data_IF_207236835221
#
_entry.id   IF_207236835221
#
_cell.length_a   1.000
_cell.length_b   1.000
_cell.length_c   1.000
_cell.angle_alpha   90.00
_cell.angle_beta   90.00
_cell.angle_gamma   90.00
#
_symmetry.space_group_name_H-M   'P 1'
#
loop_
_entity.id
_entity.type
_entity.pdbx_description
1 polymer ?
#
# COMPACT_ATOMS: atom_id res chain seq x y z
N UNK A 1 5.89 28.71 91.27
CA UNK A 1 6.75 27.78 91.92
C UNK A 1 7.60 27.53 90.21
N UNK A 2 8.40 28.08 89.35
CA UNK A 2 9.56 28.33 89.44
C UNK A 2 10.40 26.22 88.82
N UNK A 3 10.98 26.02 87.48
CA UNK A 3 12.14 25.79 87.01
C UNK A 3 11.55 23.98 86.03
N UNK A 4 11.60 24.30 85.06
CA UNK A 4 12.36 23.24 84.13
C UNK A 4 12.82 23.96 82.66
N UNK A 5 13.05 24.57 82.56
CA UNK A 5 14.15 25.01 81.03
C UNK A 5 15.64 24.87 80.65
N UNK A 6 16.53 24.43 82.13
CA UNK A 6 17.86 24.41 81.98
C UNK A 6 18.39 23.00 82.02
N UNK A 7 17.85 22.09 80.88
CA UNK A 7 18.53 20.55 80.76
C UNK A 7 18.42 20.73 79.13
N UNK A 8 17.99 21.24 77.85
CA UNK A 8 18.46 21.43 76.69
C UNK A 8 19.39 21.70 75.91
N UNK A 9 20.26 22.59 77.07
CA UNK A 9 21.40 23.68 76.56
C UNK A 9 23.06 23.23 75.89
N UNK A 10 23.07 22.57 77.45
CA UNK A 10 24.15 21.48 77.70
C UNK A 10 24.07 20.41 76.84
N UNK A 11 23.38 19.28 76.31
CA UNK A 11 23.63 18.58 74.87
C UNK A 11 23.89 18.55 73.61
N UNK A 12 23.33 20.27 73.50
CA UNK A 12 23.82 20.88 71.80
C UNK A 12 24.96 21.59 71.91
N UNK A 13 25.66 21.70 72.68
CA UNK A 13 26.74 22.21 72.59
C UNK A 13 27.98 21.38 73.07
N UNK A 14 27.67 20.32 73.37
CA UNK A 14 28.84 18.75 73.27
C UNK A 14 28.69 17.89 71.93
N UNK A 15 27.64 18.23 71.02
CA UNK A 15 27.59 17.80 69.11
C UNK A 15 28.51 18.53 68.87
N UNK A 16 28.26 19.85 68.60
CA UNK A 16 29.16 21.20 67.70
C UNK A 16 30.61 21.21 68.22
N UNK A 17 31.19 20.42 69.34
CA UNK A 17 32.43 20.77 69.39
C UNK A 17 33.10 19.50 69.24
N UNK A 18 32.79 18.12 69.23
CA UNK A 18 33.44 16.93 68.56
C UNK A 18 33.37 17.19 67.33
N UNK A 19 32.52 18.26 66.25
CA UNK A 19 32.16 18.56 65.09
C UNK A 19 33.83 19.00 64.43
N UNK A 20 34.47 19.99 65.39
CA UNK A 20 35.32 20.81 64.58
C UNK A 20 37.11 20.27 64.94
N UNK A 21 37.01 19.22 65.90
CA UNK A 21 38.44 18.76 65.80
C UNK A 21 38.89 17.42 65.01
N UNK A 22 38.63 17.61 63.33
CA UNK A 22 39.22 16.92 62.87
C UNK A 22 39.81 17.47 61.48
N UNK A 23 40.46 18.14 61.41
CA UNK A 23 41.27 18.96 60.74
C UNK A 23 42.65 18.17 60.17
N UNK A 24 43.09 17.96 58.94
CA UNK A 24 44.32 17.60 58.37
C UNK A 24 44.19 16.35 57.30
N UNK A 25 44.15 16.34 56.29
CA UNK A 25 45.04 15.06 55.52
C UNK A 25 44.77 15.12 53.83
N UNK A 26 45.54 15.96 53.62
CA UNK A 26 46.09 15.69 52.09
C UNK A 26 44.88 16.17 50.82
N UNK A 27 45.75 17.27 50.25
CA UNK A 27 44.96 17.37 48.92
C UNK A 27 45.51 16.08 47.85
N UNK A 28 44.48 15.47 47.19
CA UNK A 28 45.09 14.31 46.46
C UNK A 28 45.27 15.31 45.16
N UNK A 29 46.51 15.10 44.71
CA UNK A 29 46.68 15.18 43.10
C UNK A 29 45.68 15.01 42.48
N UNK A 30 45.30 16.03 41.15
CA UNK A 30 44.40 15.68 39.69
C UNK A 30 44.11 14.35 39.16
N UNK A 31 43.55 13.51 39.57
CA UNK A 31 42.81 12.35 39.01
C UNK A 31 42.72 12.49 37.19
N UNK A 32 43.54 11.89 36.56
CA UNK A 32 42.83 11.91 35.21
C UNK A 32 41.66 11.72 34.85
N UNK A 33 40.91 12.63 34.34
CA UNK A 33 39.42 12.10 34.20
C UNK A 33 39.72 11.18 32.90
N UNK A 34 39.29 10.12 33.23
CA UNK A 34 38.91 8.75 32.26
C UNK A 34 37.81 9.86 31.37
N UNK A 35 38.34 10.46 30.13
CA UNK A 35 36.78 10.77 29.37
C UNK A 35 35.64 9.34 29.06
N UNK A 36 34.77 9.80 29.20
CA UNK A 36 33.21 9.00 28.98
C UNK A 36 33.68 7.85 27.61
N UNK A 37 33.76 6.26 28.14
CA UNK A 37 33.86 5.66 26.81
C UNK A 37 32.21 6.04 25.97
N UNK A 38 32.89 6.06 24.72
CA UNK A 38 31.73 6.46 23.63
C UNK A 38 30.99 4.93 23.69
N UNK A 39 29.35 5.28 23.69
CA UNK A 39 28.57 4.45 24.13
C UNK A 39 28.76 3.41 22.65
N UNK A 40 28.48 1.72 22.52
CA UNK A 40 28.72 1.04 21.89
C UNK A 40 28.24 1.62 20.73
N UNK A 41 29.07 1.94 19.13
CA UNK A 41 28.65 2.40 17.89
C UNK A 41 27.92 1.20 17.09
N UNK A 42 26.48 0.92 17.22
CA UNK A 42 25.88 0.14 16.49
C UNK A 42 25.95 0.57 14.90
N UNK A 43 26.88 -0.27 14.33
CA UNK A 43 27.37 -0.64 13.03
C UNK A 43 26.09 -0.20 12.43
N UNK A 44 25.70 -0.06 11.56
CA UNK A 44 24.31 -0.44 10.81
C UNK A 44 25.02 -1.66 9.80
N UNK A 45 23.44 -2.98 9.39
CA UNK A 45 23.62 -4.01 8.68
C UNK A 45 24.17 -3.56 7.30
N UNK A 46 25.07 -3.91 6.53
CA UNK A 46 25.23 -4.05 5.12
C UNK A 46 23.63 -3.42 4.66
N UNK A 47 23.56 -2.65 3.40
CA UNK A 47 22.57 -2.31 3.11
C UNK A 47 22.15 -3.39 1.86
N UNK A 48 20.46 -3.97 2.57
CA UNK A 48 20.28 -5.09 1.66
C UNK A 48 20.01 -4.42 -0.18
N UNK A 49 20.80 -5.58 -1.04
CA UNK A 49 20.19 -5.21 -2.15
C UNK A 49 19.55 -4.99 -2.69
N UNK A 50 19.76 -3.75 -3.39
CA UNK A 50 18.00 -3.44 -4.52
C UNK A 50 16.82 -5.08 -4.59
N UNK A 51 15.87 -5.10 -4.26
CA UNK A 51 14.72 -5.90 -4.60
C UNK A 51 15.18 -5.99 -6.66
N UNK A 52 15.10 -6.49 -7.31
CA UNK A 52 14.72 -6.70 -8.29
C UNK A 52 13.18 -6.53 -8.70
N UNK A 53 12.85 -4.92 -9.28
CA UNK A 53 11.31 -4.72 -9.71
C UNK A 53 10.97 -5.28 -10.80
N UNK A 54 9.81 -6.12 -10.54
CA UNK A 54 9.72 -7.45 -11.46
C UNK A 54 9.42 -6.56 -12.77
N UNK A 55 10.06 -7.23 -13.62
CA UNK A 55 10.14 -6.79 -14.93
C UNK A 55 8.53 -6.61 -15.34
N UNK A 56 7.56 -6.21 -16.31
CA UNK A 56 6.77 -6.21 -16.62
C UNK A 56 6.52 -7.61 -17.52
N UNK A 57 5.78 -8.58 -17.21
CA UNK A 57 5.19 -9.76 -18.47
C UNK A 57 4.70 -8.71 -19.65
N UNK A 58 5.18 -8.63 -21.33
CA UNK A 58 4.93 -7.96 -21.93
C UNK A 58 3.09 -8.88 -22.03
N UNK A 59 2.41 -7.72 -22.37
CA UNK A 59 0.63 -7.93 -22.40
C UNK A 59 0.88 -8.26 -23.55
N UNK A 60 0.05 -9.72 -23.79
CA UNK A 60 -0.51 -10.49 -24.90
C UNK A 60 -1.02 -9.91 -26.01
N UNK A 61 -0.84 -9.43 -27.29
CA UNK A 61 -1.44 -8.83 -28.17
C UNK A 61 -2.56 -9.72 -28.65
N UNK A 62 -3.72 -9.05 -28.94
CA UNK A 62 -4.87 -10.26 -29.53
C UNK A 62 -4.98 -10.01 -30.57
N UNK A 63 -5.18 -11.56 -30.86
CA UNK A 63 -5.25 -12.28 -32.07
C UNK A 63 -7.12 -12.28 -32.18
N UNK A 64 -7.75 -11.57 -32.60
CA UNK A 64 -9.43 -11.63 -32.20
C UNK A 64 -9.57 -12.66 -33.70
N UNK A 65 -8.92 -13.07 -34.43
CA UNK A 65 -9.37 -13.87 -35.25
C UNK A 65 -9.18 -15.30 -34.75
N UNK A 66 -8.33 -15.77 -33.82
CA UNK A 66 -8.48 -16.49 -33.32
C UNK A 66 -9.57 -17.38 -32.08
N UNK A 67 -10.78 -18.12 -32.68
CA UNK A 67 -11.22 -18.80 -31.66
C UNK A 67 -10.87 -19.89 -30.90
N UNK A 68 -10.07 -20.45 -30.89
CA UNK A 68 -9.47 -21.48 -30.74
C UNK A 68 -9.45 -21.34 -29.00
N UNK A 69 -9.14 -20.75 -28.39
CA UNK A 69 -9.46 -20.61 -26.88
C UNK A 69 -11.26 -20.89 -26.20
N UNK A 70 -11.52 -19.88 -27.42
CA UNK A 70 -13.21 -19.88 -26.76
C UNK A 70 -13.36 -21.43 -27.20
N UNK A 71 -13.45 -22.05 -28.16
CA UNK A 71 -13.95 -23.06 -28.21
C UNK A 71 -13.55 -24.62 -27.39
N UNK A 72 -12.16 -24.13 -26.87
CA UNK A 72 -11.34 -24.98 -25.80
C UNK A 72 -12.15 -25.38 -24.23
N UNK A 73 -13.13 -23.66 -24.40
CA UNK A 73 -14.22 -23.11 -23.25
C UNK A 73 -15.45 -23.99 -23.38
N UNK A 74 -15.63 -24.36 -24.44
CA UNK A 74 -17.14 -25.04 -24.63
C UNK A 74 -17.24 -26.85 -24.88
N UNK A 75 -18.79 -27.06 -24.49
CA UNK A 75 -18.85 -28.41 -24.37
C UNK A 75 -18.74 -28.47 -26.03
N UNK A 76 -18.08 -29.79 -26.20
CA UNK A 76 -18.17 -30.62 -27.63
C UNK A 76 -19.23 -30.29 -28.58
N UNK A 77 -20.23 -30.24 -27.86
CA UNK A 77 -21.55 -30.12 -28.92
C UNK A 77 -21.94 -28.73 -29.36
N UNK A 78 -21.25 -27.97 -29.11
CA UNK A 78 -21.50 -26.18 -29.25
C UNK A 78 -20.41 -26.04 -29.31
N UNK A 79 -19.13 -26.37 -29.93
CA UNK A 79 -18.11 -25.41 -30.22
C UNK A 79 -18.40 -25.16 -31.95
N UNK A 80 -19.43 -25.35 -32.42
CA UNK A 80 -19.74 -25.07 -33.98
C UNK A 80 -20.81 -23.82 -34.02
N UNK A 81 -21.17 -23.41 -32.75
CA UNK A 81 -21.87 -22.45 -32.05
C UNK A 81 -21.19 -20.84 -32.29
N UNK A 82 -19.83 -20.87 -32.05
CA UNK A 82 -19.04 -19.62 -31.78
C UNK A 82 -19.07 -18.96 -33.30
N UNK A 83 -19.01 -19.41 -34.33
CA UNK A 83 -19.12 -19.58 -35.57
C UNK A 83 -20.54 -18.65 -36.18
N UNK A 84 -21.59 -19.05 -35.36
CA UNK A 84 -22.98 -18.41 -35.66
C UNK A 84 -22.91 -17.18 -34.82
N UNK A 85 -21.62 -16.67 -34.02
CA UNK A 85 -22.25 -15.75 -33.34
C UNK A 85 -21.75 -14.27 -34.91
N UNK A 86 -22.39 -13.28 -35.23
CA UNK A 86 -22.73 -12.48 -35.75
C UNK A 86 -22.04 -11.40 -35.29
N UNK A 87 -20.58 -11.02 -35.28
CA UNK A 87 -19.53 -9.81 -34.83
C UNK A 87 -19.77 -9.71 -33.53
N UNK A 88 -19.54 -10.96 -32.13
CA UNK A 88 -19.85 -11.33 -30.93
C UNK A 88 -18.95 -10.05 -30.40
N UNK A 89 -19.28 -9.45 -29.54
CA UNK A 89 -18.40 -8.60 -28.38
C UNK A 89 -17.21 -9.48 -28.17
N UNK A 90 -15.99 -9.55 -27.86
CA UNK A 90 -14.92 -10.30 -27.41
C UNK A 90 -14.09 -9.45 -26.54
N UNK A 91 -13.38 -10.27 -25.31
CA UNK A 91 -12.97 -9.65 -24.44
C UNK A 91 -11.61 -10.81 -24.46
N UNK A 92 -10.22 -9.77 -23.61
CA UNK A 92 -9.07 -10.54 -23.59
C UNK A 92 -8.82 -9.37 -22.40
N UNK A 93 -8.85 -10.80 -20.96
CA UNK A 93 -9.23 -9.82 -19.95
C UNK A 93 -7.44 -10.95 -19.27
N UNK A 94 -6.60 -9.73 -18.81
CA UNK A 94 -5.08 -10.73 -18.42
C UNK A 94 -5.22 -9.93 -16.93
N UNK A 95 -5.43 -10.75 -15.69
CA UNK A 95 -4.76 -10.39 -14.68
C UNK A 95 -4.28 -10.87 -13.70
N UNK A 96 -3.64 -10.56 -12.98
CA UNK A 96 -3.33 -10.75 -11.93
C UNK A 96 -3.66 -11.08 -10.07
N UNK A 97 -3.71 -11.93 -9.46
CA UNK A 97 -4.63 -12.02 -8.04
C UNK A 97 -3.18 -11.75 -7.51
N UNK A 98 -3.07 -10.91 -6.37
CA UNK A 98 -2.22 -10.86 -5.03
C UNK A 98 -3.16 -12.00 -3.70
N UNK A 99 -2.55 -12.91 -3.53
CA UNK A 99 -3.19 -13.76 -2.45
C UNK A 99 -2.91 -13.15 -0.95
N UNK A 100 -1.59 -12.24 -0.58
CA UNK A 100 -1.95 -11.65 0.44
C UNK A 100 -2.28 -10.53 0.85
N UNK A 101 -2.49 -9.81 -0.07
CA UNK A 101 -4.00 -8.31 0.08
C UNK A 101 -4.85 -9.03 -1.24
N UNK A 102 -6.17 -9.63 -1.28
CA UNK A 102 -7.00 -10.08 -2.37
C UNK A 102 -7.31 -8.68 -3.33
N UNK A 103 -6.27 -8.83 -3.90
CA UNK A 103 -6.43 -7.41 -5.04
C UNK A 103 -6.28 -8.18 -6.27
N UNK A 104 -6.49 -7.50 -7.73
CA UNK A 104 -6.87 -8.07 -8.90
C UNK A 104 -6.12 -6.73 -9.24
N UNK A 105 -4.67 -7.11 -10.16
CA UNK A 105 -4.43 -6.18 -10.65
C UNK A 105 -4.71 -6.12 -12.75
N UNK A 106 -4.45 -5.85 -13.50
CA UNK A 106 -4.31 -6.24 -15.29
C UNK A 106 -4.85 -5.02 -16.14
N UNK A 107 -5.26 -6.01 -17.00
CA UNK A 107 -5.84 -5.06 -18.65
C UNK A 107 -7.03 -5.74 -19.17
N UNK A 108 -7.79 -5.41 -19.04
CA UNK A 108 -8.64 -5.47 -20.12
C UNK A 108 -8.45 -5.16 -21.51
N UNK A 109 -8.77 -5.63 -22.59
CA UNK A 109 -9.04 -5.42 -24.30
C UNK A 109 -10.45 -5.58 -24.75
N UNK A 110 -11.24 -5.16 -24.93
CA UNK A 110 -12.43 -5.90 -26.21
C UNK A 110 -12.57 -5.39 -27.22
N UNK A 111 -12.56 -6.30 -28.55
CA UNK A 111 -13.37 -5.35 -29.90
C UNK A 111 -14.93 -5.63 -29.67
N UNK A 112 -15.20 -4.75 -29.86
CA UNK A 112 -16.65 -4.50 -29.95
C UNK A 112 -17.14 -4.26 -31.52
N UNK A 113 -18.03 -4.55 -31.60
CA UNK A 113 -18.79 -4.23 -32.95
C UNK A 113 -20.14 -3.39 -32.91
N UNK A 114 -20.62 -2.35 -32.97
CA UNK A 114 -22.21 -1.77 -32.72
C UNK A 114 -22.72 -2.32 -33.85
N UNK A 115 -23.85 -3.61 -33.62
CA UNK A 115 -24.68 -4.16 -34.29
C UNK A 115 -26.18 -3.48 -34.62
N UNK A 116 -26.21 -2.17 -33.77
CA UNK A 116 -27.58 -1.38 -33.65
C UNK A 116 -27.53 -0.71 -35.25
N UNK A 117 -28.66 -0.47 -35.99
CA UNK A 117 -28.93 0.64 -37.23
C UNK A 117 -28.21 2.06 -36.24
N UNK A 118 -28.24 2.46 -35.04
CA UNK A 118 -27.73 3.81 -34.91
C UNK A 118 -26.55 3.70 -34.83
N UNK A 119 -26.19 4.67 -34.52
CA UNK A 119 -24.92 5.48 -33.92
C UNK A 119 -24.41 5.29 -32.74
N UNK A 120 -23.46 4.83 -32.37
CA UNK A 120 -22.79 4.64 -30.95
C UNK A 120 -22.55 4.84 -30.41
N UNK A 121 -22.97 6.44 -29.29
CA UNK A 121 -21.85 7.62 -28.59
C UNK A 121 -21.19 7.36 -27.96
N UNK A 122 -21.05 6.23 -27.36
CA UNK A 122 -20.23 5.82 -26.05
C UNK A 122 -20.78 4.43 -25.69
N UNK A 123 -19.96 3.91 -24.89
CA UNK A 123 -19.85 2.06 -23.83
C UNK A 123 -20.35 2.60 -22.72
N UNK A 124 -20.88 1.91 -21.89
CA UNK A 124 -21.22 1.58 -20.81
C UNK A 124 -21.02 0.79 -19.77
N UNK A 125 -20.08 0.46 -19.04
CA UNK A 125 -19.68 -0.23 -18.18
C UNK A 125 -19.78 -0.17 -17.17
N UNK A 126 -20.46 -1.39 -16.09
CA UNK A 126 -20.85 -1.83 -14.87
C UNK A 126 -19.22 -1.68 -14.09
N UNK A 127 -18.89 -0.70 -13.06
CA UNK A 127 -17.58 -1.19 -11.97
C UNK A 127 -18.13 -1.90 -10.87
N UNK A 128 -18.90 -3.45 -10.92
CA UNK A 128 -19.38 -3.92 -9.66
C UNK A 128 -19.30 -3.59 -8.18
N UNK A 129 -17.74 -3.60 -8.28
CA UNK A 129 -17.06 -3.84 -6.97
C UNK A 129 -17.38 -2.38 -6.38
N UNK A 130 -17.66 -1.35 -7.25
CA UNK A 130 -17.63 -0.07 -6.09
C UNK A 130 -19.17 0.61 -6.15
N UNK A 131 -20.06 -0.98 -6.27
CA UNK A 131 -21.71 -0.81 -5.84
C UNK A 131 -21.39 -0.98 -4.55
N UNK A 132 -22.48 -0.38 -3.24
CA UNK A 132 -22.27 -0.51 -2.16
C UNK A 132 -22.77 -2.27 -1.85
N UNK A 133 -22.91 -2.84 -2.24
CA UNK A 133 -23.50 -4.55 -1.75
C UNK A 133 -22.48 -5.22 -1.68
N UNK A 134 -21.36 -4.46 -2.70
CA UNK A 134 -19.99 -5.66 -2.67
C UNK A 134 -18.79 -5.62 -2.01
N UNK A 135 -19.22 -4.40 -1.30
CA UNK A 135 -17.75 -4.08 -0.01
C UNK A 135 -16.25 -4.55 -0.56
N UNK A 136 -16.27 -3.76 -1.44
CA UNK A 136 -14.64 -3.84 -2.80
C UNK A 136 -14.79 -2.26 -2.92
N UNK A 137 -13.50 -2.17 -4.24
CA UNK A 137 -13.41 -1.08 -4.90
C UNK A 137 -12.46 -1.81 -6.37
N UNK A 138 -13.01 -1.03 -7.06
CA UNK A 138 -11.96 -0.93 -8.33
C UNK A 138 -11.29 0.48 -8.93
N UNK A 139 -10.85 0.58 -9.45
CA UNK A 139 -9.90 1.54 -10.02
C UNK A 139 -9.53 1.30 -11.50
N UNK A 140 -10.14 2.30 -12.12
CA UNK A 140 -9.98 2.52 -14.06
C UNK A 140 -8.46 3.59 -13.84
N UNK A 141 -6.94 2.59 -14.66
CA UNK A 141 -6.30 3.72 -14.22
C UNK A 141 -5.87 4.13 -15.45
N UNK A 142 -6.46 3.63 -16.57
CA UNK A 142 -6.11 4.10 -18.30
C UNK A 142 -7.59 3.63 -19.01
N UNK A 143 -7.82 4.39 -19.58
CA UNK A 143 -8.97 3.99 -21.02
C UNK A 143 -8.25 4.42 -22.41
N UNK A 144 -7.89 3.23 -23.40
CA UNK A 144 -7.63 3.52 -24.67
C UNK A 144 -8.56 3.36 -25.53
N UNK A 145 -9.38 4.12 -26.80
CA UNK A 145 -9.91 4.10 -27.36
C UNK A 145 -9.42 3.73 -29.14
N UNK A 146 -9.46 2.83 -29.95
CA UNK A 146 -8.62 3.29 -31.31
C UNK A 146 -7.59 3.45 -31.54
N UNK A 147 -6.72 3.64 -29.80
CA UNK A 147 -5.43 3.85 -30.04
C UNK A 147 -5.15 5.27 -29.08
N UNK A 148 -6.48 5.90 -29.28
CA UNK A 148 -6.46 7.28 -28.31
C UNK A 148 -6.76 7.25 -26.70
N UNK A 149 -6.07 8.26 -26.02
CA UNK A 149 -6.45 7.60 -24.75
C UNK A 149 -7.74 9.01 -24.40
N UNK A 150 -8.84 8.07 -23.00
CA UNK A 150 -10.34 9.01 -23.67
C UNK A 150 -10.59 8.90 -22.29
N UNK A 151 -10.80 10.08 -21.56
CA UNK A 151 -11.36 10.14 -20.17
C UNK A 151 -13.10 9.74 -19.99
N UNK A 152 -13.03 8.81 -19.09
CA UNK A 152 -14.16 8.34 -18.52
C UNK A 152 -15.01 8.93 -18.05
N UNK A 153 -16.44 8.82 -17.63
CA UNK A 153 -17.30 9.67 -17.16
C UNK A 153 -17.85 8.48 -16.26
N UNK A 154 -18.01 8.89 -14.47
CA UNK A 154 -18.39 8.39 -13.65
C UNK A 154 -19.09 8.46 -13.35
N UNK A 155 -20.49 7.91 -13.44
CA UNK A 155 -21.82 7.90 -12.64
C UNK A 155 -22.08 6.84 -11.16
N UNK A 156 -23.00 7.26 -10.75
CA UNK A 156 -23.42 6.18 -9.85
C UNK A 156 -22.80 5.70 -8.56
N UNK A 157 -22.59 7.10 -8.21
CA UNK A 157 -21.67 6.86 -7.18
C UNK A 157 -19.99 6.07 -7.70
N UNK A 158 -19.88 5.96 -8.65
CA UNK A 158 -18.56 5.32 -8.98
C UNK A 158 -18.58 3.55 -9.51
N UNK A 159 -19.86 3.49 -9.46
CA UNK A 159 -20.21 2.07 -10.06
C UNK A 159 -21.08 1.70 -11.16
N UNK A 160 -20.83 2.84 -12.17
CA UNK A 160 -20.97 3.14 -13.92
C UNK A 160 -19.95 3.56 -14.20
N UNK A 161 -19.69 3.58 -15.66
CA UNK A 161 -18.42 4.24 -16.02
C UNK A 161 -18.79 4.18 -17.40
N UNK A 162 -19.00 5.42 -18.85
CA UNK A 162 -19.16 5.88 -19.49
C UNK A 162 -17.90 6.49 -20.25
N UNK A 163 -17.94 5.69 -21.26
CA UNK A 163 -16.50 5.68 -22.31
C UNK A 163 -17.54 6.63 -23.75
N UNK A 164 -16.81 7.64 -23.52
CA UNK A 164 -17.60 8.41 -25.03
C UNK A 164 -16.51 7.78 -26.20
N UNK A 165 -17.36 7.54 -27.23
CA UNK A 165 -16.71 7.15 -28.59
C UNK A 165 -16.65 8.56 -29.47
N UNK A 166 -15.36 8.70 -30.35
CA UNK A 166 -15.27 9.64 -31.02
C UNK A 166 -15.84 9.12 -32.10
N UNK A 167 -16.14 10.20 -33.08
CA UNK A 167 -17.19 9.99 -34.15
C UNK A 167 -15.58 9.51 -35.97
#
# INVERSE_FOLDING_TARGET
MRKAVTLYGLRALFTILLVLAMACGGAPAPSPTIAPTPPPTHTPPPPMPPTATPVPTPTPLANWADLTPHRAAMVPQAQGDIEQLENPTRYLIDLLLDMEGPTLTGHQRMLYTNNETVELGELCFRLFPNAPAYGGSMEIERVVVGGEEVEPVYELSGSAMRIPLAE
#
